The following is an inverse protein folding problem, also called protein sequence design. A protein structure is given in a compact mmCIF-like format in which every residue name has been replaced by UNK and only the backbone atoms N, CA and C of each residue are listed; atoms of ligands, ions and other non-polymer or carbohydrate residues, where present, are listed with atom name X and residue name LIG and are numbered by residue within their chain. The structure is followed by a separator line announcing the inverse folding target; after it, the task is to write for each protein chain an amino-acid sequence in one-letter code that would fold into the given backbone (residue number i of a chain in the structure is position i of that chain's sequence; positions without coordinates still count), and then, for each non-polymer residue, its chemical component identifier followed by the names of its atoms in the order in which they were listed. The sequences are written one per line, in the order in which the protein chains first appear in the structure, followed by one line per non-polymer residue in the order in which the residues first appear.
data_IF_241216639270
#
_entry.id   IF_241216639270
#
_cell.length_a   1.000
_cell.length_b   1.000
_cell.length_c   1.000
_cell.angle_alpha   90.00
_cell.angle_beta   90.00
_cell.angle_gamma   90.00
#
_symmetry.space_group_name_H-M   'P 1'
#
loop_
_entity.id
_entity.type
_entity.pdbx_description
1 polymer ?
#
# COMPACT_ATOMS: atom_id res chain seq x y z
N UNK A 1 -5.45 -8.16 16.75
CA UNK A 1 -6.21 -9.16 15.98
C UNK A 1 -5.14 -10.31 15.68
N UNK A 2 -5.38 -11.20 15.51
CA UNK A 2 -4.67 -12.44 14.75
C UNK A 2 -4.93 -13.10 13.81
N UNK A 3 -4.33 -13.07 12.63
CA UNK A 3 -4.67 -13.63 11.12
C UNK A 3 -3.50 -15.14 11.22
N UNK A 4 -4.33 -15.65 10.62
CA UNK A 4 -3.85 -16.86 9.73
C UNK A 4 -3.91 -16.78 8.03
N UNK A 5 -2.45 -16.83 7.91
CA UNK A 5 -1.88 -16.07 6.37
C UNK A 5 -1.77 -17.98 5.81
N UNK A 6 -1.85 -17.95 4.63
CA UNK A 6 -1.52 -18.59 3.42
C UNK A 6 0.05 -18.32 2.74
N UNK A 7 1.08 -19.22 3.34
CA UNK A 7 1.99 -18.39 2.72
C UNK A 7 2.16 -18.41 1.10
N UNK A 8 1.76 -19.00 0.57
CA UNK A 8 1.92 -19.18 -0.78
C UNK A 8 1.47 -17.90 -1.50
N UNK A 9 0.49 -17.14 -1.12
CA UNK A 9 -0.16 -15.88 -1.45
C UNK A 9 -0.40 -14.88 -0.52
N UNK A 10 0.01 -14.96 0.80
CA UNK A 10 -0.58 -13.94 2.08
C UNK A 10 -1.91 -13.89 2.19
N UNK A 11 -3.03 -14.87 1.61
CA UNK A 11 -4.19 -14.20 1.74
C UNK A 11 -4.91 -15.17 2.95
N UNK A 12 -5.50 -13.95 3.90
CA UNK A 12 -5.96 -13.92 5.14
C UNK A 12 -6.87 -15.79 5.21
N UNK A 13 -7.11 -16.22 5.53
CA UNK A 13 -7.69 -18.00 5.75
C UNK A 13 -8.69 -17.83 7.07
N UNK A 14 -8.07 -17.14 8.28
CA UNK A 14 -8.86 -16.74 9.25
C UNK A 14 -8.57 -15.76 10.18
N UNK A 15 -9.20 -15.32 10.89
CA UNK A 15 -8.93 -14.29 12.35
C UNK A 15 -10.06 -14.52 13.29
N UNK A 16 -9.01 -13.92 14.47
CA UNK A 16 -9.41 -13.68 15.60
C UNK A 16 -9.35 -12.05 16.09
N UNK A 17 -10.10 -11.83 16.43
CA UNK A 17 -10.69 -10.28 17.37
C UNK A 17 -9.83 -10.48 18.86
N UNK A 18 -8.82 -12.06 19.49
CA UNK A 18 -8.48 -11.30 20.71
C UNK A 18 -7.15 -10.87 20.43
N UNK A 19 -7.09 -9.85 21.47
CA UNK A 19 -5.85 -8.57 21.95
C UNK A 19 -4.73 -9.87 22.13
N UNK A 20 -4.37 -11.07 22.68
CA UNK A 20 -3.42 -11.69 22.98
C UNK A 20 -2.69 -11.83 22.00
N UNK A 21 -1.41 -12.21 21.37
CA UNK A 21 -0.71 -13.12 20.23
C UNK A 21 -0.70 -14.22 20.47
N UNK A 22 -1.02 -14.86 19.66
CA UNK A 22 -1.58 -16.29 19.53
C UNK A 22 -0.26 -17.21 18.65
N UNK A 23 -0.02 -18.65 18.79
CA UNK A 23 0.99 -19.30 18.44
C UNK A 23 0.46 -20.72 18.26
N UNK A 24 0.85 -21.16 16.99
CA UNK A 24 0.63 -22.89 16.94
C UNK A 24 -0.86 -23.27 16.63
N UNK A 25 -1.05 -24.60 16.92
CA UNK A 25 -2.49 -24.85 16.92
C UNK A 25 -3.52 -24.21 18.29
N UNK A 26 -2.77 -23.90 18.78
CA UNK A 26 -3.68 -22.95 20.18
C UNK A 26 -4.13 -21.47 19.53
N UNK A 27 -4.00 -21.15 18.04
CA UNK A 27 -4.55 -20.38 17.26
C UNK A 27 -5.81 -20.43 16.33
N UNK A 28 -5.48 -21.99 15.62
CA UNK A 28 -6.56 -22.40 14.95
C UNK A 28 -5.80 -23.82 14.85
N UNK A 29 -7.35 -24.89 15.02
CA UNK A 29 -7.16 -26.10 14.94
C UNK A 29 -6.43 -27.20 13.39
N UNK A 30 -6.70 -26.46 12.29
CA UNK A 30 -6.22 -26.45 11.43
C UNK A 30 -4.93 -26.23 11.16
N UNK A 31 -4.16 -25.34 11.55
CA UNK A 31 -3.00 -24.78 11.86
C UNK A 31 -1.85 -26.16 11.38
N UNK A 32 -1.36 -25.62 10.17
CA UNK A 32 -0.02 -26.44 9.55
C UNK A 32 0.73 -25.47 9.73
N UNK A 33 1.97 -25.47 10.18
CA UNK A 33 3.05 -24.87 9.88
C UNK A 33 4.06 -24.12 9.02
N UNK A 34 3.93 -25.73 7.85
CA UNK A 34 4.29 -25.35 6.61
C UNK A 34 3.41 -24.88 5.63
N UNK A 35 2.03 -24.58 5.36
CA UNK A 35 1.13 -24.03 5.06
C UNK A 35 0.92 -22.42 5.17
N UNK A 36 0.84 -22.30 6.86
CA UNK A 36 0.02 -21.38 7.62
C UNK A 36 1.58 -20.55 8.07
N UNK A 37 1.07 -19.22 8.45
CA UNK A 37 1.51 -18.34 8.96
C UNK A 37 0.91 -17.81 9.52
N UNK A 38 1.12 -16.92 11.13
CA UNK A 38 0.61 -16.40 12.25
C UNK A 38 0.87 -14.88 12.31
N UNK A 39 0.28 -13.84 12.39
CA UNK A 39 0.36 -12.30 11.85
C UNK A 39 -0.37 -12.09 13.01
N UNK A 40 0.46 -10.77 13.85
CA UNK A 40 -0.53 -10.20 14.78
C UNK A 40 -0.63 -8.72 14.48
N UNK A 41 -1.81 -8.20 14.30
CA UNK A 41 -2.00 -6.94 14.10
C UNK A 41 -2.77 -5.62 14.80
N UNK A 42 -2.92 -4.52 15.11
CA UNK A 42 -3.02 -3.31 16.29
C UNK A 42 -3.87 -2.92 15.57
N UNK A 43 -3.65 -1.98 14.21
CA UNK A 43 -4.07 -1.26 13.50
C UNK A 43 -4.69 -1.66 12.05
N UNK A 44 -4.85 -2.78 11.63
CA UNK A 44 -5.16 -3.02 10.12
C UNK A 44 -5.47 -4.20 10.36
N UNK A 45 -6.86 -4.29 9.47
CA UNK A 45 -8.36 -5.44 9.47
C UNK A 45 -8.96 -6.00 8.28
N UNK A 46 -7.58 -6.50 7.49
CA UNK A 46 -8.20 -7.65 6.54
C UNK A 46 -9.40 -8.32 6.68
N UNK A 47 -9.80 -8.39 5.58
CA UNK A 47 -10.90 -9.80 5.38
C UNK A 47 -10.56 -11.03 5.04
N UNK A 48 -11.73 -12.45 5.38
CA UNK A 48 -11.12 -13.38 4.72
C UNK A 48 -11.04 -13.57 3.22
N UNK A 49 -10.14 -14.69 2.64
CA UNK A 49 -10.24 -14.24 1.34
C UNK A 49 -9.29 -12.83 0.99
N UNK A 50 -8.71 -12.08 1.52
CA UNK A 50 -8.33 -10.92 1.07
C UNK A 50 -6.31 -11.08 0.63
N UNK A 51 -5.89 -10.44 0.14
CA UNK A 51 -4.60 -10.34 0.86
C UNK A 51 -3.97 -9.38 1.53
N UNK A 52 -3.35 -10.05 2.74
CA UNK A 52 -2.85 -9.48 3.74
C UNK A 52 -1.48 -8.61 3.31
N UNK A 53 -1.47 -6.64 3.20
CA UNK A 53 -0.66 -6.05 2.80
C UNK A 53 0.51 -5.73 3.32
N UNK A 54 0.25 -5.60 4.65
CA UNK A 54 1.27 -5.24 5.63
C UNK A 54 2.28 -6.14 5.57
N UNK A 55 3.57 -5.06 6.00
CA UNK A 55 5.18 -5.70 6.27
C UNK A 55 4.80 -6.00 7.63
N UNK A 56 5.47 -7.35 7.52
CA UNK A 56 5.93 -8.21 8.56
C UNK A 56 7.08 -8.60 9.05
N UNK A 57 7.28 -7.97 10.61
CA UNK A 57 8.76 -8.64 10.83
C UNK A 57 8.28 -9.48 12.38
N UNK A 58 8.54 -10.53 12.61
CA UNK A 58 8.73 -11.32 13.49
C UNK A 58 7.08 -12.06 14.22
N UNK A 59 6.44 -11.85 12.83
CA UNK A 59 4.82 -12.24 13.19
C UNK A 59 3.53 -10.91 13.44
N UNK A 60 4.35 -9.73 13.18
CA UNK A 60 4.06 -8.74 13.82
C UNK A 60 3.67 -7.32 12.75
N UNK A 61 2.24 -7.31 12.08
CA UNK A 61 2.23 -6.13 11.03
C UNK A 61 2.48 -5.06 11.57
N UNK A 62 3.70 -4.51 10.94
CA UNK A 62 3.92 -2.88 10.39
C UNK A 62 3.09 -1.38 10.83
N UNK A 63 3.11 -0.87 11.29
CA UNK A 63 1.77 0.29 11.32
C UNK A 63 2.06 0.93 9.23
N UNK A 64 0.99 1.27 9.14
CA UNK A 64 1.62 1.97 7.67
C UNK A 64 1.99 2.89 7.49
N UNK A 65 2.47 3.38 6.96
CA UNK A 65 3.32 4.87 6.77
C UNK A 65 2.74 5.69 6.03
N UNK A 66 1.92 6.93 6.00
CA UNK A 66 1.21 7.86 5.40
C UNK A 66 2.42 7.68 3.47
N UNK A 67 2.11 7.85 3.04
CA UNK A 67 2.38 7.61 1.56
C UNK A 67 1.13 8.86 0.64
N UNK A 68 2.36 10.02 -0.03
CA UNK A 68 2.32 10.74 -0.77
C UNK A 68 2.14 9.98 -2.65
N UNK A 69 0.59 10.27 -2.98
CA UNK A 69 0.37 9.81 -4.38
C UNK A 69 -0.28 10.98 -5.27
N UNK A 70 -0.06 10.76 -6.31
CA UNK A 70 -0.58 12.60 -7.07
C UNK A 70 -1.72 11.77 -8.56
N UNK A 71 -2.51 12.54 -8.69
CA UNK A 71 -2.99 12.45 -9.82
C UNK A 71 -2.42 12.64 -10.89
N UNK A 72 -2.37 11.73 -12.05
CA UNK A 72 -1.81 11.81 -13.27
C UNK A 72 -1.98 13.17 -14.45
N UNK A 73 -3.09 13.91 -14.32
CA UNK A 73 -3.81 14.70 -14.77
C UNK A 73 -3.73 15.95 -13.84
N UNK A 74 -3.93 16.46 -12.75
CA UNK A 74 -4.04 17.52 -11.98
C UNK A 74 -2.76 17.66 -11.33
N UNK A 75 -1.88 17.20 -10.98
CA UNK A 75 -0.95 16.69 -10.45
C UNK A 75 -1.23 17.22 -8.92
N UNK A 76 -2.71 16.99 -8.20
CA UNK A 76 -3.05 17.29 -6.82
C UNK A 76 -2.47 16.28 -6.16
N UNK A 77 -1.82 16.12 -4.98
CA UNK A 77 -1.58 15.87 -3.71
C UNK A 77 -2.75 14.81 -3.25
N UNK A 78 -2.83 14.09 -2.59
CA UNK A 78 -3.43 13.40 -1.65
C UNK A 78 -2.38 12.17 -0.96
N UNK A 79 -2.99 12.03 0.53
CA UNK A 79 -2.35 10.89 1.23
C UNK A 79 -2.54 9.56 1.65
N UNK A 80 -2.35 8.88 0.68
CA UNK A 80 -2.41 7.53 1.57
C UNK A 80 -2.11 7.26 3.08
N UNK A 81 -3.53 6.70 3.88
CA UNK A 81 -3.60 6.76 5.15
C UNK A 81 -3.51 5.03 5.59
N UNK A 82 -3.90 4.27 5.03
CA UNK A 82 -3.73 2.97 5.83
C UNK A 82 -3.35 1.91 4.07
N UNK A 83 -3.43 0.57 4.65
CA UNK A 83 -3.35 -0.27 3.64
C UNK A 83 -4.19 -0.40 2.31
N UNK A 84 -5.30 -0.43 3.65
CA UNK A 84 -6.45 -0.60 2.44
C UNK A 84 -7.02 1.09 1.50
N UNK A 85 -6.31 2.07 2.32
CA UNK A 85 -6.42 3.38 0.48
C UNK A 85 -5.27 2.84 0.04
N UNK A 86 -5.60 2.08 -1.40
CA UNK A 86 -4.76 2.15 -2.34
C UNK A 86 -4.58 3.17 -3.29
N UNK A 87 -3.31 3.43 -4.43
CA UNK A 87 -3.39 3.90 -5.34
C UNK A 87 -4.29 3.47 -6.62
N UNK A 88 -4.90 4.41 -7.45
CA UNK A 88 -5.28 3.95 -8.43
C UNK A 88 -4.42 4.07 -9.33
N UNK A 89 -3.81 2.94 -10.27
CA UNK A 89 -3.23 2.83 -10.96
C UNK A 89 -3.29 3.52 -12.75
N UNK A 90 -4.72 3.84 -12.81
CA UNK A 90 -5.34 4.33 -13.86
C UNK A 90 -5.00 5.98 -14.19
N UNK A 91 -5.28 6.45 -12.72
CA UNK A 91 -5.45 7.87 -12.41
C UNK A 91 -4.06 8.47 -11.26
N UNK A 92 -3.20 7.81 -10.81
CA UNK A 92 -2.45 8.42 -10.00
C UNK A 92 -1.03 7.61 -9.88
N UNK A 93 -0.13 8.43 -9.58
CA UNK A 93 1.20 7.51 -9.99
C UNK A 93 2.15 7.99 -8.02
N UNK A 94 2.80 7.37 -7.66
CA UNK A 94 3.35 7.74 -6.49
C UNK A 94 4.74 9.12 -6.81
N UNK A 95 5.39 8.55 -8.56
CA UNK A 95 6.04 9.95 -8.88
C UNK A 95 5.56 10.72 -8.13
N UNK A 96 6.75 11.96 -7.33
CA UNK A 96 6.37 13.54 -7.58
C UNK A 96 6.42 14.23 -8.70
N UNK A 97 5.32 15.39 -8.69
CA UNK A 97 5.38 16.14 -9.77
C UNK A 97 6.82 16.55 -9.85
N UNK A 98 7.47 16.85 -11.28
CA UNK A 98 8.83 18.04 -11.34
C UNK A 98 8.47 19.39 -10.71
N UNK A 99 9.87 19.81 -10.19
CA UNK A 99 9.20 21.24 -9.62
C UNK A 99 10.68 21.66 -9.98
N UNK A 100 10.64 23.55 -9.41
CA UNK A 100 11.74 23.88 -9.68
C UNK A 100 13.06 24.12 -8.32
N UNK A 101 13.71 25.20 -8.30
CA UNK A 101 14.61 25.02 -7.24
C UNK A 101 13.74 25.51 -5.67
N UNK A 102 12.55 26.42 -6.42
CA UNK A 102 11.96 27.14 -5.42
C UNK A 102 11.02 25.94 -4.77
N UNK A 103 10.77 25.08 -5.33
CA UNK A 103 9.55 23.74 -4.73
C UNK A 103 8.43 24.35 -5.38
N UNK A 104 7.92 25.39 -6.08
CA UNK A 104 7.12 25.43 -7.24
C UNK A 104 6.93 24.18 -8.30
N UNK A 105 5.29 23.90 -8.77
CA UNK A 105 5.80 22.67 -9.60
C UNK A 105 6.06 23.35 -11.46
N UNK A 106 6.96 22.69 -12.44
CA UNK A 106 7.36 22.88 -13.03
C UNK A 106 6.04 22.70 -14.27
N UNK A 107 6.03 24.09 -14.72
CA UNK A 107 4.52 23.98 -16.16
C UNK A 107 4.62 23.21 -16.83
N UNK A 108 3.66 22.84 -17.51
CA UNK A 108 3.49 22.33 -18.84
C UNK A 108 3.90 20.85 -19.08
N UNK A 109 4.27 20.25 -17.32
CA UNK A 109 4.26 19.08 -16.93
C UNK A 109 3.28 17.79 -17.81
N UNK A 110 3.33 16.64 -18.08
CA UNK A 110 2.62 15.37 -18.23
C UNK A 110 3.29 14.25 -17.13
N UNK A 111 2.40 13.50 -17.04
CA UNK A 111 2.72 11.90 -16.63
C UNK A 111 2.24 11.11 -17.85
N UNK A 112 3.93 10.06 -18.33
CA UNK A 112 4.10 9.31 -19.04
C UNK A 112 4.20 8.16 -18.13
N UNK A 113 3.85 6.87 -18.47
CA UNK A 113 4.09 5.65 -18.08
C UNK A 113 5.14 5.35 -17.83
N UNK A 114 6.21 5.28 -18.74
CA UNK A 114 7.52 4.32 -18.60
C UNK A 114 8.48 5.71 -18.53
N UNK A 115 8.17 6.81 -18.38
CA UNK A 115 9.47 7.93 -18.24
C UNK A 115 9.22 8.68 -16.76
N UNK A 116 7.53 8.54 -16.25
CA UNK A 116 7.18 9.81 -15.31
C UNK A 116 6.93 11.33 -15.58
N UNK A 117 6.80 12.03 -14.45
CA UNK A 117 6.67 13.28 -15.42
C UNK A 117 7.78 13.90 -16.57
N UNK A 118 7.18 14.41 -17.59
CA UNK A 118 7.76 14.87 -18.25
C UNK A 118 7.75 16.41 -19.01
N UNK A 119 8.62 17.22 -19.34
CA UNK A 119 7.63 18.78 -19.67
C UNK A 119 7.38 18.83 -20.92
N UNK A 120 6.29 18.76 -21.14
CA UNK A 120 5.87 19.05 -22.81
C UNK A 120 6.43 20.13 -23.26
N UNK A 121 6.95 20.16 -24.38
CA UNK A 121 8.03 21.02 -25.35
C UNK A 121 7.04 21.92 -26.04
N UNK A 122 5.85 21.34 -26.63
CA UNK A 122 4.94 21.65 -27.62
C UNK A 122 3.96 22.62 -26.80
N UNK A 123 3.50 22.16 -25.71
CA UNK A 123 2.18 23.12 -24.61
C UNK A 123 3.76 24.58 -24.68
N UNK A 124 4.60 24.03 -24.39
CA UNK A 124 5.24 25.19 -23.87
C UNK A 124 5.74 26.44 -24.71
N UNK A 125 5.85 26.09 -26.07
CA UNK A 125 6.22 27.01 -27.37
C UNK A 125 5.06 27.65 -27.48
N UNK A 126 3.28 27.58 -27.25
CA UNK A 126 2.36 28.05 -27.50
C UNK A 126 2.16 29.02 -26.60
N UNK A 127 2.94 29.49 -25.78
CA UNK A 127 2.88 30.96 -24.41
C UNK A 127 3.93 31.41 -24.96
#
# INVERSE_FOLDING_TARGET
MNYILDKSNKKVVWINADSNQMSGIDAWANFNPNQHEIVYSLHYNPEIGETFLAEIKDGIAQDFIPQKVYNKISKEERILQSWEDRINPETETDLEPLKNEDGSLLPFQIYAETEGWIVDLIQKKIL
#
